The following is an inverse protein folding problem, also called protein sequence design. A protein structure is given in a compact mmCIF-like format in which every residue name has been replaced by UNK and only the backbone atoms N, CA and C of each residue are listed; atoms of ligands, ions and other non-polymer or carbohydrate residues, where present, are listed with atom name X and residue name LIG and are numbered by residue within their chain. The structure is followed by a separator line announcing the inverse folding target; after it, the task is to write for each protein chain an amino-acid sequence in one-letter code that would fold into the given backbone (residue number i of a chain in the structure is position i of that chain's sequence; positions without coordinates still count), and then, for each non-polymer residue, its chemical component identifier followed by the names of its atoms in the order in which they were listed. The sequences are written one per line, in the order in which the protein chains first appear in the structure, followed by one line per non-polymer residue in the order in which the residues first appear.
data_IF_289644111910
#
_entry.id   IF_289644111910
#
_cell.length_a   1.000
_cell.length_b   1.000
_cell.length_c   1.000
_cell.angle_alpha   90.00
_cell.angle_beta   90.00
_cell.angle_gamma   90.00
#
_symmetry.space_group_name_H-M   'P 1'
#
loop_
_entity.id
_entity.type
_entity.pdbx_description
1 polymer ?
#
# COMPACT_ATOMS: atom_id res chain seq x y z
N UNK A 1 -0.60 24.38 -7.57
CA UNK A 1 -0.79 23.01 -7.80
C UNK A 1 -0.97 21.81 -6.82
N UNK A 2 -1.54 21.28 -6.88
CA UNK A 2 -1.70 20.22 -5.27
C UNK A 2 -0.72 18.89 -5.28
N UNK A 3 -0.26 18.84 -5.97
CA UNK A 3 1.10 17.80 -6.74
C UNK A 3 2.67 18.35 -6.55
N UNK A 4 3.46 17.67 -5.52
CA UNK A 4 4.46 18.37 -6.08
C UNK A 4 5.64 17.16 -6.46
N UNK A 5 7.21 17.59 -6.95
CA UNK A 5 7.63 16.80 -7.58
C UNK A 5 7.89 15.38 -6.48
N UNK A 6 8.34 14.56 -6.21
CA UNK A 6 9.02 13.78 -5.56
C UNK A 6 10.25 13.50 -5.19
N UNK A 7 10.80 13.90 -3.89
CA UNK A 7 12.17 14.06 -3.72
C UNK A 7 13.15 12.85 -3.98
N UNK A 8 12.23 11.80 -3.99
CA UNK A 8 12.67 10.43 -3.58
C UNK A 8 13.45 9.68 -5.07
N UNK A 9 12.55 10.85 -5.94
CA UNK A 9 12.81 10.95 -7.56
C UNK A 9 14.25 11.19 -8.06
N UNK A 10 14.70 11.96 -7.41
CA UNK A 10 16.07 12.49 -7.57
C UNK A 10 16.84 10.96 -7.29
N UNK A 11 17.16 10.70 -6.04
CA UNK A 11 17.48 9.41 -5.32
C UNK A 11 17.55 8.25 -5.86
N UNK A 12 16.33 7.67 -6.71
CA UNK A 12 16.05 6.42 -7.17
C UNK A 12 16.72 6.52 -8.73
N UNK A 13 17.18 8.07 -8.95
CA UNK A 13 17.96 7.79 -10.50
C UNK A 13 19.43 7.17 -10.04
N UNK A 14 19.93 7.12 -8.54
CA UNK A 14 21.18 7.00 -8.54
C UNK A 14 21.25 5.56 -7.69
N UNK A 15 19.94 4.85 -7.57
CA UNK A 15 19.65 3.50 -7.45
C UNK A 15 19.91 2.24 -8.37
N UNK A 16 19.76 3.39 -9.85
CA UNK A 16 19.89 2.01 -11.02
C UNK A 16 21.41 2.15 -11.52
N UNK A 17 22.60 3.02 -10.93
CA UNK A 17 23.81 2.53 -11.25
C UNK A 17 24.22 1.52 -10.64
N UNK A 18 25.16 0.42 -11.30
CA UNK A 18 25.37 -1.18 -10.92
C UNK A 18 26.44 -1.15 -9.85
N UNK A 19 27.15 0.42 -9.85
CA UNK A 19 28.55 0.74 -9.03
C UNK A 19 27.77 1.09 -7.63
N UNK A 20 26.39 1.02 -7.48
CA UNK A 20 26.27 1.96 -5.83
C UNK A 20 25.39 0.71 -5.34
N UNK A 21 25.77 0.43 -4.48
CA UNK A 21 25.31 -0.49 -3.33
C UNK A 21 24.20 0.34 -2.55
N UNK A 22 22.58 0.78 -3.56
CA UNK A 22 21.64 1.59 -2.89
C UNK A 22 20.73 0.97 -1.31
N UNK A 23 20.55 1.51 -0.33
CA UNK A 23 19.77 1.30 0.80
C UNK A 23 18.64 2.62 0.90
N UNK A 24 18.17 3.10 -0.30
CA UNK A 24 17.16 3.97 -0.56
C UNK A 24 15.76 3.28 -0.87
N UNK A 25 15.70 2.33 -1.46
CA UNK A 25 14.82 2.00 -2.13
C UNK A 25 14.88 0.31 -1.55
N UNK A 26 13.27 0.11 -1.36
CA UNK A 26 13.30 -1.50 -0.55
C UNK A 26 12.57 -2.01 -2.23
N UNK A 27 13.84 -2.78 -2.87
CA UNK A 27 13.49 -3.36 -3.98
C UNK A 27 13.39 -4.72 -4.08
N UNK A 28 12.89 -5.39 -4.09
CA UNK A 28 12.58 -6.78 -3.96
C UNK A 28 13.71 -7.45 -5.00
N UNK A 29 14.59 -8.72 -4.11
CA UNK A 29 15.76 -9.13 -4.82
C UNK A 29 15.18 -9.90 -6.36
N UNK A 30 15.34 -9.44 -7.58
CA UNK A 30 14.77 -9.75 -8.63
C UNK A 30 15.47 -11.08 -8.97
N UNK A 31 16.53 -11.70 -8.77
CA UNK A 31 16.69 -13.39 -8.54
C UNK A 31 15.74 -14.25 -7.89
N UNK A 32 14.95 -13.31 -7.08
CA UNK A 32 13.85 -14.22 -6.58
C UNK A 32 12.16 -14.40 -6.77
N UNK A 33 12.09 -13.39 -8.52
CA UNK A 33 10.78 -13.84 -8.98
C UNK A 33 10.59 -14.96 -9.68
N UNK A 34 9.61 -15.57 -9.64
CA UNK A 34 9.60 -17.06 -9.99
C UNK A 34 9.05 -16.95 -11.82
N UNK A 35 10.18 -16.39 -12.18
CA UNK A 35 9.91 -16.35 -13.82
C UNK A 35 9.60 -17.39 -14.42
N UNK A 36 10.10 -18.70 -14.34
CA UNK A 36 9.62 -19.88 -15.15
C UNK A 36 7.91 -20.31 -15.26
N UNK A 37 7.83 -20.13 -13.79
CA UNK A 37 6.44 -20.64 -13.57
C UNK A 37 5.04 -19.32 -14.12
N UNK A 38 5.60 -17.95 -14.13
CA UNK A 38 5.41 -17.08 -14.68
C UNK A 38 4.95 -16.81 -16.54
N UNK A 39 6.14 -17.49 -16.82
CA UNK A 39 5.96 -17.50 -18.20
C UNK A 39 5.04 -18.92 -18.28
N UNK A 40 4.92 -19.94 -18.28
CA UNK A 40 3.97 -21.08 -18.41
C UNK A 40 2.24 -20.12 -18.51
N UNK A 41 2.15 -19.92 -17.14
CA UNK A 41 1.20 -18.90 -16.67
C UNK A 41 0.39 -18.27 -18.07
N UNK A 42 1.52 -17.38 -18.36
CA UNK A 42 1.41 -16.03 -19.40
C UNK A 42 1.00 -17.08 -20.39
N UNK A 43 1.88 -18.18 -21.01
CA UNK A 43 1.59 -19.20 -22.21
C UNK A 43 0.31 -19.51 -22.34
N UNK A 44 -0.10 -19.89 -20.89
CA UNK A 44 -1.74 -20.74 -20.97
C UNK A 44 -2.74 -19.13 -21.29
N UNK A 45 -2.24 -18.23 -20.67
CA UNK A 45 -3.59 -17.15 -20.70
C UNK A 45 -3.61 -16.69 -22.27
N UNK A 46 -2.69 -16.31 -22.73
CA UNK A 46 -2.30 -15.90 -23.95
C UNK A 46 -2.68 -16.51 -25.29
N UNK A 47 -3.49 -17.97 -25.35
CA UNK A 47 -3.80 -18.93 -25.93
C UNK A 47 -5.47 -18.09 -26.83
N UNK A 48 -5.35 -18.51 -27.84
CA UNK A 48 -6.76 -18.35 -28.60
C UNK A 48 -8.15 -18.65 -28.13
N UNK A 49 -7.92 -19.29 -26.98
CA UNK A 49 -9.00 -20.25 -26.53
C UNK A 49 -9.33 -18.72 -25.38
N UNK A 50 -8.25 -18.41 -24.74
CA UNK A 50 -8.72 -17.95 -23.49
C UNK A 50 -8.27 -15.67 -23.77
N UNK A 51 -8.85 -15.46 -25.28
CA UNK A 51 -8.87 -14.24 -25.82
C UNK A 51 -9.31 -13.30 -24.73
N UNK A 52 -10.60 -13.85 -23.88
CA UNK A 52 -11.38 -13.08 -22.51
C UNK A 52 -10.11 -12.46 -21.70
N UNK A 53 -9.76 -12.92 -21.59
CA UNK A 53 -8.06 -12.72 -20.72
C UNK A 53 -7.59 -11.36 -21.06
N UNK A 54 -7.74 -10.67 -21.81
CA UNK A 54 -7.93 -9.36 -22.88
C UNK A 54 -8.67 -8.60 -22.67
N UNK A 55 -9.69 -9.20 -22.20
CA UNK A 55 -10.82 -8.15 -22.48
C UNK A 55 -11.45 -7.16 -21.36
N UNK A 56 -12.40 -6.16 -21.13
CA UNK A 56 -12.84 -5.27 -20.28
C UNK A 56 -13.39 -6.16 -19.26
N UNK A 57 -13.23 -5.99 -17.93
CA UNK A 57 -13.87 -6.41 -16.72
C UNK A 57 -14.89 -5.70 -15.75
N UNK A 58 -15.26 -5.91 -15.23
CA UNK A 58 -16.39 -5.00 -13.66
C UNK A 58 -14.91 -3.97 -13.08
N UNK A 59 -15.18 -3.14 -12.71
CA UNK A 59 -14.27 -2.31 -12.06
C UNK A 59 -13.60 -2.84 -10.72
N UNK A 60 -14.41 -3.53 -9.99
CA UNK A 60 -14.00 -4.12 -8.72
C UNK A 60 -13.19 -5.31 -8.85
N UNK A 61 -13.05 -5.62 -10.49
CA UNK A 61 -12.07 -6.69 -10.59
C UNK A 61 -13.17 -8.24 -11.01
N UNK A 62 -12.32 -9.38 -11.82
CA UNK A 62 -12.57 -10.47 -11.52
C UNK A 62 -13.70 -11.72 -10.24
N UNK A 63 -14.27 -11.90 -10.87
CA UNK A 63 -15.32 -12.05 -9.61
C UNK A 63 -14.42 -13.13 -9.15
N UNK A 64 -13.56 -14.53 -10.14
CA UNK A 64 -13.01 -15.31 -9.40
C UNK A 64 -11.77 -15.02 -8.42
N UNK A 65 -10.99 -13.83 -8.85
CA UNK A 65 -9.64 -13.74 -8.20
C UNK A 65 -10.40 -12.94 -7.08
N UNK A 66 -11.37 -12.41 -6.98
CA UNK A 66 -11.97 -11.54 -5.56
C UNK A 66 -12.22 -12.91 -4.64
N UNK A 67 -12.93 -13.74 -5.17
CA UNK A 67 -13.32 -15.27 -4.38
C UNK A 67 -11.90 -15.52 -4.04
N UNK A 68 -10.77 -15.87 -4.31
CA UNK A 68 -9.57 -16.42 -4.07
C UNK A 68 -8.90 -15.47 -2.86
N UNK A 69 -9.01 -13.99 -2.77
CA UNK A 69 -8.62 -13.00 -2.22
C UNK A 69 -9.59 -12.88 -0.97
N UNK A 70 -10.57 -13.24 -1.14
CA UNK A 70 -11.70 -13.44 -0.22
C UNK A 70 -11.43 -14.73 0.83
N UNK A 71 -11.23 -15.71 0.40
CA UNK A 71 -10.83 -16.78 0.85
C UNK A 71 -9.53 -16.86 1.71
N UNK A 72 -8.69 -16.08 1.04
CA UNK A 72 -7.14 -15.87 1.66
C UNK A 72 -7.32 -15.46 2.95
N UNK A 73 -8.35 -14.26 2.68
CA UNK A 73 -8.15 -13.57 3.85
C UNK A 73 -9.02 -14.26 4.96
N UNK A 74 -10.33 -14.53 4.82
CA UNK A 74 -10.63 -15.68 5.11
C UNK A 74 -10.15 -16.52 6.06
N UNK A 75 -9.49 -17.48 5.82
CA UNK A 75 -8.14 -18.36 5.95
C UNK A 75 -7.13 -18.03 6.76
N UNK A 76 -6.98 -16.37 7.21
CA UNK A 76 -5.87 -15.89 7.66
C UNK A 76 -6.77 -14.94 8.90
N UNK A 77 -8.20 -15.51 9.31
CA UNK A 77 -8.65 -14.68 10.22
C UNK A 77 -9.04 -14.03 10.32
N UNK A 78 -9.58 -13.10 8.69
CA UNK A 78 -10.22 -12.16 8.21
C UNK A 78 -11.12 -12.37 7.61
N UNK A 79 -12.65 -12.61 7.99
CA UNK A 79 -13.82 -12.92 7.34
C UNK A 79 -14.62 -12.21 6.32
N UNK A 80 -14.46 -12.25 5.28
CA UNK A 80 -14.93 -11.48 4.54
C UNK A 80 -15.03 -12.43 3.11
N UNK A 81 -16.37 -11.96 2.52
CA UNK A 81 -16.97 -12.46 0.94
C UNK A 81 -16.14 -11.69 -0.46
N UNK A 82 -16.71 -12.08 -1.21
CA UNK A 82 -16.08 -11.42 -2.80
C UNK A 82 -16.68 -9.87 -2.73
N UNK A 83 -17.59 -9.57 -2.24
CA UNK A 83 -17.95 -8.44 -2.42
C UNK A 83 -17.88 -7.05 -1.38
N UNK A 84 -16.51 -7.75 -0.37
CA UNK A 84 -15.62 -6.84 0.26
C UNK A 84 -14.74 -6.41 -0.36
N UNK A 85 -13.85 -7.23 -1.41
CA UNK A 85 -13.19 -7.19 -2.10
C UNK A 85 -12.93 -6.37 -3.37
N UNK A 86 -11.95 -5.40 -3.20
CA UNK A 86 -11.94 -4.26 -4.50
C UNK A 86 -10.57 -4.73 -5.13
N UNK A 87 -10.09 -5.15 -6.20
CA UNK A 87 -9.13 -5.05 -7.17
C UNK A 87 -8.75 -4.40 -7.21
N UNK A 88 -7.16 -3.72 -7.00
CA UNK A 88 -6.73 -2.62 -7.77
C UNK A 88 -5.43 -2.43 -8.32
N UNK A 89 -4.89 -1.25 -9.28
CA UNK A 89 -2.88 -1.45 -9.42
C UNK A 89 -2.51 -1.10 -8.72
N UNK A 90 -2.32 -2.07 -7.51
CA UNK A 90 -1.50 -2.34 -6.37
C UNK A 90 -2.06 -1.29 -5.36
N UNK A 91 -1.31 -1.34 -3.84
CA UNK A 91 -1.26 -0.52 -3.04
C UNK A 91 -1.85 0.73 -3.19
N UNK A 92 -0.37 1.43 -3.88
CA UNK A 92 -0.69 3.08 -4.34
C UNK A 92 -2.36 3.46 -4.44
N UNK A 93 -2.42 2.45 -5.72
CA UNK A 93 -4.28 3.14 -6.17
C UNK A 93 -4.88 2.88 -5.12
N UNK A 94 -4.90 1.96 -3.95
CA UNK A 94 -5.99 1.68 -2.52
C UNK A 94 -5.62 3.07 -1.86
N UNK A 95 -5.07 2.96 -1.62
CA UNK A 95 -3.88 4.73 -0.82
C UNK A 95 -4.74 5.66 -1.43
N UNK A 96 -4.55 5.82 -2.93
CA UNK A 96 -5.07 6.91 -3.55
C UNK A 96 -6.93 7.17 -3.20
N UNK A 97 -7.34 5.78 -3.54
CA UNK A 97 -8.82 5.64 -3.32
C UNK A 97 -9.32 5.92 -1.84
N UNK A 98 -8.59 5.67 -1.21
CA UNK A 98 -9.19 5.39 0.32
C UNK A 98 -9.19 7.54 0.56
N UNK A 99 -7.82 7.71 0.17
CA UNK A 99 -8.00 9.19 0.67
C UNK A 99 -8.79 10.08 -0.46
N UNK A 100 -9.35 10.13 -1.17
CA UNK A 100 -10.88 10.85 -2.29
C UNK A 100 -11.41 9.80 -1.65
N UNK A 101 -12.18 9.22 -0.82
CA UNK A 101 -13.01 8.75 -0.54
C UNK A 101 -13.65 9.60 1.02
N UNK A 102 -12.38 9.45 1.93
CA UNK A 102 -12.70 9.76 3.59
C UNK A 102 -11.96 10.75 3.94
N UNK A 103 -11.27 11.99 3.04
CA UNK A 103 -10.14 12.82 3.26
C UNK A 103 -10.69 14.35 2.46
N UNK A 104 -11.31 15.03 3.47
CA UNK A 104 -11.53 16.50 2.90
C UNK A 104 -10.48 17.37 3.24
N UNK A 105 -10.22 18.19 3.03
CA UNK A 105 -8.79 19.48 2.99
C UNK A 105 -9.05 19.74 4.49
N UNK A 106 -7.77 19.80 5.22
CA UNK A 106 -7.64 20.16 6.63
C UNK A 106 -8.33 18.40 7.62
N UNK A 107 -8.90 17.89 7.27
CA UNK A 107 -9.08 16.02 8.41
C UNK A 107 -7.76 16.07 8.52
N UNK A 108 -7.88 15.19 9.90
CA UNK A 108 -6.51 14.29 10.32
C UNK A 108 -6.51 13.50 10.12
N UNK A 109 -5.22 12.58 9.45
CA UNK A 109 -4.40 11.46 9.24
C UNK A 109 -3.29 11.02 10.33
N UNK A 110 -3.57 10.49 11.33
CA UNK A 110 -2.55 10.14 11.84
C UNK A 110 -1.92 8.92 11.23
N UNK A 111 -0.34 8.93 11.52
CA UNK A 111 0.43 8.09 10.74
C UNK A 111 1.56 7.48 11.95
N UNK A 112 2.22 6.61 12.02
CA UNK A 112 3.78 6.77 12.15
C UNK A 112 4.83 7.52 11.92
N UNK A 113 5.81 7.40 12.86
CA UNK A 113 7.14 8.21 12.66
C UNK A 113 7.74 7.70 12.92
N UNK A 114 8.77 7.12 11.78
CA UNK A 114 8.50 7.30 10.45
C UNK A 114 7.64 6.39 9.70
N UNK A 115 7.05 6.96 8.66
CA UNK A 115 6.06 6.58 8.03
C UNK A 115 6.46 6.07 6.26
N UNK A 116 5.69 5.09 5.66
CA UNK A 116 5.90 5.16 3.93
C UNK A 116 5.59 6.16 3.38
N UNK A 117 6.75 6.67 2.90
CA UNK A 117 6.34 8.04 1.73
C UNK A 117 5.44 7.47 0.82
N UNK A 118 5.58 6.49 0.19
CA UNK A 118 3.89 6.48 -0.97
C UNK A 118 3.33 6.50 -0.58
N UNK A 119 2.48 6.39 0.90
CA UNK A 119 1.17 6.65 1.73
C UNK A 119 0.97 8.56 1.32
N UNK A 120 2.11 9.11 1.80
CA UNK A 120 1.97 10.41 2.17
C UNK A 120 2.12 11.06 0.48
N UNK A 121 2.15 10.23 -0.58
CA UNK A 121 2.07 10.88 -1.82
C UNK A 121 0.86 10.41 -2.55
N UNK A 122 0.35 9.63 -1.86
CA UNK A 122 -0.88 9.22 -2.07
C UNK A 122 -2.21 10.15 -1.07
N UNK A 123 -2.14 10.80 -0.26
CA UNK A 123 -3.14 11.46 1.00
C UNK A 123 -2.78 12.76 0.48
N UNK A 124 -1.75 13.29 0.17
CA UNK A 124 -1.05 14.76 0.31
C UNK A 124 -2.05 15.45 -0.77
N UNK A 125 -2.64 14.97 -1.69
CA UNK A 125 -3.40 15.75 -2.95
C UNK A 125 -4.63 15.85 -2.48
N UNK A 126 -5.12 15.23 -1.46
CA UNK A 126 -6.60 15.52 -0.25
C UNK A 126 -6.05 16.58 0.79
N UNK A 127 -4.90 17.21 0.54
CA UNK A 127 -4.51 18.17 2.10
C UNK A 127 -4.65 18.30 2.80
N UNK A 128 -4.82 17.01 3.32
CA UNK A 128 -4.72 16.63 5.20
C UNK A 128 -3.94 17.36 6.36
N UNK A 129 -4.04 17.22 7.02
CA UNK A 129 -3.23 17.57 8.37
C UNK A 129 -2.85 16.45 9.52
N UNK A 130 -1.58 15.95 9.08
CA UNK A 130 -0.71 14.95 9.72
C UNK A 130 -0.87 14.65 11.39
N UNK A 131 -0.46 13.95 12.21
CA UNK A 131 -0.20 13.57 13.69
C UNK A 131 0.39 12.66 13.38
N UNK A 132 1.74 12.31 13.53
CA UNK A 132 3.04 11.11 14.02
C UNK A 132 2.86 11.21 15.08
N UNK A 133 2.99 9.81 15.01
CA UNK A 133 3.03 8.80 16.12
C UNK A 133 4.23 8.17 16.33
N UNK A 134 5.12 7.88 17.44
CA UNK A 134 6.35 7.78 17.84
C UNK A 134 6.62 6.03 17.44
N UNK A 135 7.40 5.79 17.26
CA UNK A 135 7.41 4.20 17.36
C UNK A 135 8.71 3.94 18.14
N UNK A 136 8.86 2.37 18.45
CA UNK A 136 9.70 1.59 19.31
C UNK A 136 10.01 0.75 18.79
N UNK A 137 10.98 -0.43 19.72
CA UNK A 137 11.10 -1.76 19.02
C UNK A 137 9.76 -2.46 19.03
N UNK A 138 8.62 -2.60 19.41
CA UNK A 138 7.21 -3.28 19.27
C UNK A 138 6.67 -2.90 18.19
N UNK A 139 7.05 -1.45 17.22
CA UNK A 139 6.58 -0.56 16.76
C UNK A 139 5.67 0.22 16.88
N UNK A 140 4.77 0.87 16.22
CA UNK A 140 3.67 2.44 16.90
C UNK A 140 2.79 2.00 18.19
N UNK A 141 3.63 3.26 18.76
CA UNK A 141 4.07 3.53 20.31
C UNK A 141 2.28 3.46 20.71
N UNK A 142 1.52 2.42 21.42
CA UNK A 142 -0.18 2.82 21.02
C UNK A 142 -0.41 3.24 22.33
N UNK A 143 0.11 3.71 23.49
CA UNK A 143 -0.15 4.84 24.32
C UNK A 143 -0.01 6.44 23.54
N UNK A 144 1.01 6.58 23.05
CA UNK A 144 0.89 8.17 22.15
C UNK A 144 -0.30 7.59 21.29
N UNK A 145 -0.20 6.91 20.68
CA UNK A 145 -1.63 6.56 20.01
C UNK A 145 -2.90 7.39 20.40
N UNK A 146 -3.30 7.02 21.38
CA UNK A 146 -4.44 7.12 22.56
C UNK A 146 -4.54 8.36 22.64
N UNK A 147 -3.44 8.72 23.36
CA UNK A 147 -3.29 10.46 23.84
C UNK A 147 -3.64 10.95 22.23
N UNK A 148 -3.14 10.87 21.33
CA UNK A 148 -3.08 11.51 19.74
C UNK A 148 -4.40 11.44 19.57
N UNK A 149 -5.48 10.62 19.70
CA UNK A 149 -6.56 10.39 19.46
C UNK A 149 -7.34 11.05 20.30
N UNK A 150 -6.93 11.22 22.09
CA UNK A 150 -7.72 12.01 23.01
C UNK A 150 -7.65 13.59 22.56
N UNK A 151 -6.53 13.88 22.07
CA UNK A 151 -6.36 15.33 21.82
C UNK A 151 -6.44 15.74 20.83
N UNK A 152 -6.67 14.91 19.99
CA UNK A 152 -6.58 15.38 18.19
C UNK A 152 -8.30 15.70 17.89
N UNK A 153 -8.86 16.42 17.90
CA UNK A 153 -10.55 16.64 17.18
C UNK A 153 -10.28 16.45 15.65
N UNK A 154 -10.91 15.60 15.01
CA UNK A 154 -11.00 15.52 13.02
C UNK A 154 -10.22 14.09 13.05
N UNK A 155 -9.75 13.67 13.53
CA UNK A 155 -9.10 12.45 13.06
C UNK A 155 -10.01 11.36 12.45
N UNK A 156 -9.45 11.21 10.81
CA UNK A 156 -10.48 10.32 9.80
C UNK A 156 -9.58 9.10 9.20
N UNK A 157 -8.59 8.97 9.57
CA UNK A 157 -7.73 7.92 9.42
C UNK A 157 -6.45 7.92 10.30
N UNK A 158 -6.34 6.18 10.25
CA UNK A 158 -4.98 6.18 11.09
C UNK A 158 -4.26 5.26 9.99
N UNK A 159 -2.89 5.71 9.53
CA UNK A 159 -2.14 4.57 8.61
C UNK A 159 -1.39 4.49 9.67
N UNK A 160 -1.04 2.81 9.40
CA UNK A 160 0.07 1.82 9.91
C UNK A 160 0.29 0.91 9.10
N UNK A 161 1.55 0.18 9.13
CA UNK A 161 2.19 -0.69 8.08
C UNK A 161 2.87 -1.96 9.73
N UNK A 162 1.59 -2.92 9.71
CA UNK A 162 1.98 -3.41 10.53
C UNK A 162 2.94 -4.70 10.94
N UNK A 163 3.21 -4.91 9.90
CA UNK A 163 4.16 -5.87 9.13
C UNK A 163 5.51 -5.62 8.40
N UNK A 164 6.72 -5.99 8.89
CA UNK A 164 7.92 -4.95 8.31
C UNK A 164 8.14 -4.17 7.59
N UNK A 165 7.41 -2.92 9.12
CA UNK A 165 7.08 -1.42 8.34
C UNK A 165 8.26 -1.10 7.34
N UNK A 166 7.67 0.11 6.94
CA UNK A 166 8.54 0.94 5.74
C UNK A 166 8.43 1.85 6.80
N UNK A 167 9.93 2.62 6.95
CA UNK A 167 11.06 2.11 6.76
C UNK A 167 11.89 1.18 7.66
N UNK A 168 11.49 0.94 8.76
CA UNK A 168 11.84 0.39 10.63
C UNK A 168 12.33 -0.48 10.00
N UNK A 169 11.27 -1.65 9.29
CA UNK A 169 11.01 -3.47 9.19
C UNK A 169 10.76 -3.66 10.21
N UNK A 170 10.29 -3.01 11.87
CA UNK A 170 9.66 -3.33 12.52
C UNK A 170 7.86 -3.87 12.58
N UNK A 171 7.68 -5.15 12.78
CA UNK A 171 6.79 -6.06 12.90
C UNK A 171 6.15 -5.31 14.27
N UNK A 172 4.82 -4.63 14.74
CA UNK A 172 3.96 -4.48 15.39
C UNK A 172 3.86 -5.51 16.20
N UNK A 173 3.84 -5.96 17.82
CA UNK A 173 3.48 -6.33 18.72
C UNK A 173 2.64 -7.06 19.13
#
# INVERSE_FOLDING_TARGET
ARVQPSAIREFLSLATDPTITSFAGGYPDANLFPMAPLREIHAELLTSANASSLQYTASDGLPALRALVAARLSADGMPCGPDDVLITQGGQQGLDLTARLFIDPGDVIVTENPTFLGALIAFNPTEPAYRPVPMDEGGLDVEALAEVLRTTPGVKLIYTVPDFQNPTGVTLA
#
